data_IF_007705371689
#
_entry.id   IF_007705371689
#
_cell.length_a   1.000
_cell.length_b   1.000
_cell.length_c   1.000
_cell.angle_alpha   90.00
_cell.angle_beta   90.00
_cell.angle_gamma   90.00
#
_symmetry.space_group_name_H-M   'P 1'
#
loop_
_entity.id
_entity.type
_entity.pdbx_description
1 polymer ?
#
# COMPACT_ATOMS: atom_id res chain seq x y z
N UNK A 1 38.17 18.25 -7.25
CA UNK A 1 36.40 18.13 -7.43
C UNK A 1 35.59 18.33 -6.31
N UNK A 2 35.30 19.36 -6.16
CA UNK A 2 34.81 20.00 -4.63
C UNK A 2 33.59 19.02 -4.10
N UNK A 3 33.63 18.94 -3.02
CA UNK A 3 32.09 17.96 -2.07
C UNK A 3 31.32 18.66 -1.75
N UNK A 4 30.99 19.81 -2.33
CA UNK A 4 30.04 20.74 -2.05
C UNK A 4 28.83 20.43 -3.56
N UNK A 5 29.52 19.56 -4.55
CA UNK A 5 28.76 19.76 -5.83
C UNK A 5 27.72 17.87 -5.63
N UNK A 6 28.14 17.04 -4.77
CA UNK A 6 27.41 16.12 -4.64
C UNK A 6 25.93 16.17 -3.87
N UNK A 7 25.56 17.59 -2.82
CA UNK A 7 24.96 17.89 -2.29
C UNK A 7 23.96 18.04 -2.73
N UNK A 8 23.36 18.61 -3.98
CA UNK A 8 22.84 19.24 -4.86
C UNK A 8 21.96 18.39 -5.16
N UNK A 9 22.90 17.68 -6.11
CA UNK A 9 22.36 16.32 -6.76
C UNK A 9 21.55 15.58 -6.26
N UNK A 10 21.54 15.03 -5.10
CA UNK A 10 20.53 14.05 -4.15
C UNK A 10 19.17 14.60 -3.55
N UNK A 11 19.17 16.56 -3.69
CA UNK A 11 17.86 16.79 -3.73
C UNK A 11 16.87 16.65 -4.74
N UNK A 12 17.04 16.54 -6.02
CA UNK A 12 16.56 16.50 -7.02
C UNK A 12 15.77 15.18 -7.60
N UNK A 13 16.68 14.05 -7.21
CA UNK A 13 15.83 12.37 -7.32
C UNK A 13 14.58 12.31 -6.36
N UNK A 14 14.15 13.67 -5.78
CA UNK A 14 12.61 13.20 -4.91
C UNK A 14 11.64 13.03 -5.72
N UNK A 15 11.77 13.41 -6.79
CA UNK A 15 10.44 13.58 -8.02
C UNK A 15 9.59 11.77 -7.84
N UNK A 16 9.45 11.80 -6.63
CA UNK A 16 8.59 10.18 -6.81
C UNK A 16 7.53 10.32 -5.56
N UNK A 17 5.89 9.42 -6.02
CA UNK A 17 4.66 10.88 -5.58
C UNK A 17 4.79 12.58 -5.57
N UNK A 18 4.59 13.34 -6.49
CA UNK A 18 4.19 14.68 -6.31
C UNK A 18 2.96 15.31 -5.00
N UNK A 19 3.41 14.46 -3.54
CA UNK A 19 2.60 15.33 -2.00
C UNK A 19 2.75 16.88 -2.76
N UNK A 20 2.08 17.60 -3.12
CA UNK A 20 2.71 18.96 -2.34
C UNK A 20 2.48 19.43 -0.73
N UNK A 21 2.94 19.25 -0.24
CA UNK A 21 2.93 19.34 1.46
C UNK A 21 2.24 20.85 1.26
N UNK A 22 0.72 20.24 1.63
CA UNK A 22 -0.36 20.98 2.51
C UNK A 22 -0.24 20.87 4.15
N UNK A 23 0.54 21.52 4.80
CA UNK A 23 0.51 22.14 6.17
C UNK A 23 -1.09 22.33 6.78
N UNK A 24 -2.08 21.54 6.75
CA UNK A 24 -2.95 21.49 7.91
C UNK A 24 -2.48 20.68 9.01
N UNK A 25 -3.14 22.05 10.33
CA UNK A 25 -2.94 21.60 11.61
C UNK A 25 -3.65 20.06 11.96
N UNK A 26 -3.25 19.61 12.33
CA UNK A 26 -3.34 18.62 13.70
C UNK A 26 -4.76 18.94 14.46
N UNK A 27 -6.08 19.00 13.94
CA UNK A 27 -6.81 18.50 15.04
C UNK A 27 -8.01 18.16 14.31
N UNK A 28 -8.76 17.48 14.81
CA UNK A 28 -9.99 16.69 14.75
C UNK A 28 -9.89 15.66 13.56
N UNK A 29 -10.58 14.76 14.24
CA UNK A 29 -11.18 13.31 13.58
C UNK A 29 -11.91 13.70 12.41
N UNK A 30 -11.50 14.32 11.39
CA UNK A 30 -12.19 14.79 9.87
C UNK A 30 -11.77 13.47 8.87
N UNK A 31 -13.39 12.71 9.20
CA UNK A 31 -12.92 11.53 7.81
C UNK A 31 -13.13 12.45 6.17
N UNK A 32 -11.94 12.48 5.56
CA UNK A 32 -11.57 12.90 4.24
C UNK A 32 -12.80 12.80 3.59
N UNK A 33 -13.18 14.29 3.45
CA UNK A 33 -14.54 14.44 2.62
C UNK A 33 -14.75 13.64 1.11
N UNK A 34 -15.77 12.82 1.63
CA UNK A 34 -16.02 12.05 0.11
C UNK A 34 -16.12 13.07 -0.60
N UNK A 35 -15.93 12.60 -2.34
CA UNK A 35 -16.79 13.59 -3.39
C UNK A 35 -18.16 12.80 -3.20
N UNK A 36 -19.22 13.51 -3.66
CA UNK A 36 -20.62 12.67 -3.46
C UNK A 36 -20.54 11.28 -3.95
N UNK A 37 -19.88 10.84 -4.59
CA UNK A 37 -19.88 9.54 -5.91
C UNK A 37 -19.05 8.80 -5.17
N UNK A 38 -18.46 9.03 -3.89
CA UNK A 38 -16.95 7.99 -3.76
C UNK A 38 -17.96 6.90 -2.76
N UNK A 39 -18.01 5.76 -2.42
CA UNK A 39 -18.14 4.78 -1.42
C UNK A 39 -17.07 3.96 -1.09
N UNK A 40 -17.07 3.26 -0.15
CA UNK A 40 -16.55 2.12 0.52
C UNK A 40 -17.07 0.85 0.75
N UNK A 41 -16.90 -0.26 -0.66
CA UNK A 41 -17.15 -1.50 -0.34
C UNK A 41 -16.43 -2.73 0.89
N UNK A 42 -16.58 -3.54 1.34
CA UNK A 42 -16.45 -4.00 2.48
C UNK A 42 -17.04 -5.82 1.73
N UNK A 43 -16.17 -6.17 1.75
CA UNK A 43 -15.97 -7.72 1.29
C UNK A 43 -15.61 -8.44 2.92
N UNK A 44 -16.89 -9.21 3.40
CA UNK A 44 -16.22 -10.12 4.60
C UNK A 44 -16.14 -11.30 4.06
N UNK A 45 -14.69 -11.82 4.56
CA UNK A 45 -14.02 -13.12 4.15
C UNK A 45 -14.51 -14.39 5.31
N UNK A 46 -15.18 -15.49 4.49
CA UNK A 46 -16.03 -16.23 5.28
C UNK A 46 -14.58 -16.91 6.43
N UNK A 47 -14.94 -17.59 7.65
CA UNK A 47 -14.11 -18.03 8.93
C UNK A 47 -13.07 -19.21 8.17
N UNK A 48 -14.23 -19.78 7.23
CA UNK A 48 -13.89 -21.22 6.56
C UNK A 48 -12.56 -20.84 5.68
N UNK A 49 -12.24 -19.65 5.47
CA UNK A 49 -10.90 -18.85 4.24
C UNK A 49 -9.91 -18.83 4.99
N UNK A 50 -10.45 -17.35 6.16
CA UNK A 50 -9.49 -16.55 7.11
C UNK A 50 -9.39 -17.76 8.38
N UNK A 51 -9.72 -18.35 8.91
CA UNK A 51 -9.32 -19.20 10.14
C UNK A 51 -10.71 -18.86 11.02
N UNK A 52 -10.93 -20.11 12.15
CA UNK A 52 -12.20 -19.54 12.75
C UNK A 52 -11.51 -18.66 13.86
N UNK A 53 -10.04 -18.22 13.91
CA UNK A 53 -9.30 -17.65 15.32
C UNK A 53 -9.64 -15.91 14.69
N UNK A 54 -9.76 -15.79 13.52
CA UNK A 54 -9.39 -14.69 12.49
C UNK A 54 -10.92 -14.07 12.18
N UNK A 55 -10.70 -12.42 12.21
CA UNK A 55 -11.85 -11.41 11.48
C UNK A 55 -10.76 -10.90 10.86
N UNK A 56 -11.91 -11.23 9.31
CA UNK A 56 -10.88 -10.43 7.94
C UNK A 56 -11.75 -10.20 7.04
N UNK A 57 -11.54 -8.80 6.76
CA UNK A 57 -12.29 -8.14 5.83
C UNK A 57 -11.70 -7.42 4.95
N UNK A 58 -12.23 -7.17 3.49
CA UNK A 58 -11.60 -6.87 2.46
C UNK A 58 -12.44 -5.01 2.09
N UNK A 59 -11.41 -4.19 2.04
CA UNK A 59 -12.13 -2.56 1.97
C UNK A 59 -11.13 -2.60 0.52
N UNK A 60 -12.55 -1.51 -0.41
CA UNK A 60 -12.20 -1.59 -1.49
C UNK A 60 -13.18 -0.27 -1.77
N UNK A 61 -12.34 0.78 -3.04
CA UNK A 61 -13.15 2.39 -3.52
C UNK A 61 -14.15 1.91 -3.83
N UNK A 62 -15.25 2.76 -4.27
CA UNK A 62 -16.34 2.31 -5.50
C UNK A 62 -16.07 4.06 -5.88
N UNK A 63 -15.87 4.06 -7.29
CA UNK A 63 -15.92 5.74 -7.28
C UNK A 63 -17.26 6.17 -8.68
N UNK A 64 -18.15 6.58 -8.85
CA UNK A 64 -19.73 6.66 -9.61
C UNK A 64 -19.93 4.55 -9.89
N UNK A 65 -19.74 4.41 -10.91
CA UNK A 65 -19.23 3.10 -11.23
C UNK A 65 -18.32 2.27 -10.97
N UNK A 66 -17.41 3.18 -10.86
CA UNK A 66 -15.99 1.93 -11.03
C UNK A 66 -15.20 2.03 -9.76
N UNK A 67 -14.90 0.54 -9.64
CA UNK A 67 -14.53 -0.31 -8.94
C UNK A 67 -13.23 -0.22 -8.82
N UNK A 68 -12.41 0.40 -7.63
CA UNK A 68 -10.79 0.86 -7.47
C UNK A 68 -10.51 -0.92 -7.16
N UNK A 69 -9.28 -0.70 -8.14
CA UNK A 69 -8.42 -2.18 -8.21
C UNK A 69 -7.73 -2.28 -6.89
N UNK A 70 -7.47 -0.78 -6.27
CA UNK A 70 -6.66 -0.84 -4.88
C UNK A 70 -7.45 -1.63 -3.76
N UNK A 71 -7.13 -1.93 -2.92
CA UNK A 71 -8.05 -2.54 -1.65
C UNK A 71 -7.10 -2.75 -0.83
N UNK A 72 -7.54 -3.03 0.44
CA UNK A 72 -7.30 -3.22 1.56
C UNK A 72 -7.67 -4.45 2.38
N UNK A 73 -6.70 -4.95 3.11
CA UNK A 73 -7.53 -6.43 3.41
C UNK A 73 -7.01 -6.12 5.12
N UNK A 74 -7.57 -6.07 6.12
CA UNK A 74 -7.61 -6.18 7.34
C UNK A 74 -7.76 -7.34 8.32
N UNK A 75 -7.29 -8.11 8.89
CA UNK A 75 -7.47 -9.29 9.56
C UNK A 75 -6.98 -8.64 11.27
N UNK A 76 -8.19 -9.43 12.12
CA UNK A 76 -8.10 -9.16 13.32
C UNK A 76 -7.94 -10.82 14.20
N UNK A 77 -6.77 -11.11 15.17
CA UNK A 77 -6.89 -12.58 15.63
C UNK A 77 -7.53 -11.92 16.80
N UNK A 78 -8.83 -12.63 16.72
CA UNK A 78 -9.99 -12.90 18.02
C UNK A 78 -9.06 -13.23 19.22
N UNK A 79 -7.88 -13.97 19.62
CA UNK A 79 -8.02 -14.19 21.02
C UNK A 79 -6.94 -12.95 21.25
N UNK A 80 -6.07 -12.17 20.93
CA UNK A 80 -4.70 -11.02 20.50
C UNK A 80 -5.72 -9.71 20.61
N UNK A 81 -6.46 -9.49 19.82
CA UNK A 81 -7.03 -8.34 18.98
C UNK A 81 -6.22 -7.68 18.50
N UNK A 82 -5.00 -8.26 17.77
CA UNK A 82 -4.05 -7.76 17.22
C UNK A 82 -4.65 -7.73 15.77
N UNK A 83 -4.58 -6.44 15.58
CA UNK A 83 -4.47 -6.31 14.00
C UNK A 83 -3.72 -6.31 13.05
N UNK A 84 -3.49 -5.96 11.74
CA UNK A 84 -2.79 -6.68 10.52
C UNK A 84 -3.08 -5.79 9.25
N UNK A 85 -2.74 -4.96 8.42
CA UNK A 85 -3.32 -4.56 7.14
C UNK A 85 -2.58 -4.72 6.19
N UNK A 86 -2.82 -5.36 4.74
CA UNK A 86 -2.39 -5.64 3.84
C UNK A 86 -2.80 -4.57 2.53
N UNK A 87 -2.31 -4.24 1.65
CA UNK A 87 -2.99 -3.33 0.64
C UNK A 87 -2.08 -4.71 -0.87
N UNK A 88 -2.79 -4.21 -1.42
CA UNK A 88 -2.41 -4.69 -2.68
C UNK A 88 -3.38 -3.97 -3.99
N UNK A 89 -3.23 -4.40 -5.35
CA UNK A 89 -3.51 -3.97 -6.78
C UNK A 89 -3.98 -4.81 -7.36
N UNK A 90 -5.37 -5.07 -8.38
CA UNK A 90 -5.51 -5.53 -9.00
C UNK A 90 -4.73 -5.23 -10.33
N UNK A 91 -4.12 -5.86 -11.36
CA UNK A 91 -4.46 -5.44 -12.89
C UNK A 91 -5.38 -4.87 -13.26
N UNK A 92 -6.42 -6.15 -12.72
CA UNK A 92 -7.92 -5.77 -13.76
C UNK A 92 -8.97 -5.10 -12.95
N UNK A 93 -10.12 -4.86 -13.49
CA UNK A 93 -10.99 -4.21 -12.84
C UNK A 93 -11.60 -4.89 -11.66
N UNK A 94 -12.03 -4.84 -10.60
CA UNK A 94 -12.40 -5.95 -9.83
C UNK A 94 -13.66 -6.04 -9.58
N UNK A 95 -13.95 -7.77 -9.78
CA UNK A 95 -15.79 -8.01 -9.59
C UNK A 95 -15.89 -8.61 -7.72
N UNK A 96 -16.94 -8.32 -7.33
CA UNK A 96 -17.59 -9.16 -6.39
C UNK A 96 -17.01 -10.28 -6.55
N UNK A 97 -16.62 -11.15 -5.16
CA UNK A 97 -16.07 -12.38 -4.80
C UNK A 97 -17.32 -13.06 -4.24
N UNK A 98 -18.26 -14.31 -5.15
CA UNK A 98 -18.71 -15.23 -4.32
C UNK A 98 -17.50 -15.77 -3.40
N UNK A 99 -18.21 -16.22 -2.17
CA UNK A 99 -17.84 -17.29 -1.31
C UNK A 99 -18.75 -18.54 -1.11
N UNK A 100 -19.54 -18.56 -1.99
CA UNK A 100 -20.65 -19.67 -1.57
C UNK A 100 -20.29 -21.00 -2.07
N UNK A 101 -19.64 -22.05 -1.84
CA UNK A 101 -19.80 -23.64 -1.91
C UNK A 101 -20.75 -23.82 -2.53
N UNK A 102 -22.25 -23.21 -2.26
CA UNK A 102 -23.30 -24.40 -2.63
C UNK A 102 -24.10 -22.99 -4.18
N UNK A 103 -23.15 -22.43 -4.14
CA UNK A 103 -23.81 -21.25 -5.45
C UNK A 103 -23.23 -21.84 -6.88
N UNK A 104 -23.75 -23.06 -7.33
CA UNK A 104 -23.70 -23.60 -8.90
C UNK A 104 -23.60 -22.26 -9.88
N UNK A 105 -24.08 -21.08 -9.49
CA UNK A 105 -23.76 -19.77 -10.66
C UNK A 105 -22.25 -19.74 -10.80
N UNK A 106 -21.70 -19.67 -9.37
CA UNK A 106 -20.38 -19.38 -9.18
C UNK A 106 -19.26 -20.90 -10.29
N UNK A 107 -19.38 -21.91 -10.33
CA UNK A 107 -18.68 -22.50 -10.76
C UNK A 107 -18.96 -22.32 -12.45
N UNK A 108 -19.96 -21.58 -12.89
CA UNK A 108 -20.48 -21.37 -14.50
C UNK A 108 -19.23 -20.34 -15.02
N UNK A 109 -18.07 -21.11 -15.20
CA UNK A 109 -17.04 -21.01 -15.84
C UNK A 109 -17.40 -19.79 -17.52
N UNK A 110 -17.72 -18.68 -17.25
CA UNK A 110 -17.03 -17.62 -17.84
C UNK A 110 -16.35 -16.32 -17.27
N UNK A 111 -14.94 -16.66 -16.87
CA UNK A 111 -14.49 -15.03 -16.70
C UNK A 111 -14.80 -14.08 -17.18
N UNK A 112 -15.78 -13.45 -17.00
CA UNK A 112 -15.65 -12.69 -17.77
C UNK A 112 -14.88 -11.76 -18.06
N UNK A 113 -14.14 -10.71 -19.61
CA UNK A 113 -13.43 -10.39 -20.11
C UNK A 113 -12.68 -9.14 -19.00
N UNK A 114 -11.44 -9.81 -17.93
CA UNK A 114 -10.66 -8.80 -17.37
C UNK A 114 -10.41 -7.52 -18.27
N UNK A 115 -11.39 -7.04 -17.73
CA UNK A 115 -10.58 -5.25 -18.18
C UNK A 115 -9.36 -4.93 -17.52
N UNK A 116 -8.62 -4.18 -18.27
CA UNK A 116 -7.52 -3.67 -17.60
C UNK A 116 -8.10 -2.74 -16.29
N UNK A 117 -7.53 -2.40 -15.02
CA UNK A 117 -8.07 -1.29 -14.05
C UNK A 117 -7.76 0.01 -14.41
N UNK A 118 -8.43 0.82 -14.40
CA UNK A 118 -7.73 2.14 -14.40
C UNK A 118 -6.23 2.61 -13.58
N UNK A 119 -5.54 2.69 -13.95
CA UNK A 119 -4.68 3.37 -13.35
C UNK A 119 -3.93 4.24 -12.15
N UNK A 120 -4.41 3.85 -11.20
CA UNK A 120 -4.19 5.06 -10.10
C UNK A 120 -2.74 5.58 -10.10
N UNK A 121 -2.98 6.79 -9.66
CA UNK A 121 -0.87 7.59 -9.07
C UNK A 121 -1.34 7.06 -7.75
N UNK A 122 0.03 7.60 -7.44
CA UNK A 122 0.32 7.53 -5.84
C UNK A 122 -0.32 8.13 -4.87
N UNK A 123 -1.08 9.66 -5.34
CA UNK A 123 -1.68 10.36 -4.69
C UNK A 123 -3.24 10.04 -4.68
N UNK A 124 -3.96 9.42 -5.03
CA UNK A 124 -5.23 8.86 -5.25
C UNK A 124 -5.23 8.19 -4.88
N UNK A 125 -3.95 6.96 -4.61
CA UNK A 125 -3.75 5.67 -3.92
C UNK A 125 -3.53 5.88 -2.28
N UNK A 126 -3.02 7.29 -2.09
CA UNK A 126 -2.91 7.73 -0.71
C UNK A 126 -4.14 8.04 0.33
N UNK A 127 -5.19 8.62 -1.12
CA UNK A 127 -6.36 9.37 -0.56
C UNK A 127 -7.16 7.84 -0.22
N UNK A 128 -7.07 6.82 -1.10
CA UNK A 128 -7.74 5.76 -0.94
C UNK A 128 -7.34 4.96 0.63
N UNK A 129 -5.99 4.60 0.73
CA UNK A 129 -5.78 4.41 2.16
C UNK A 129 -6.11 4.71 3.34
N UNK A 130 -6.36 6.29 3.12
CA UNK A 130 -6.78 6.91 4.32
C UNK A 130 -9.03 7.25 4.12
N UNK A 131 -9.47 6.56 3.44
CA UNK A 131 -10.92 6.22 3.10
C UNK A 131 -10.98 4.47 4.23
N UNK A 132 -9.61 3.97 3.63
CA UNK A 132 -10.13 2.23 4.17
C UNK A 132 -9.53 2.10 4.99
N UNK A 133 -8.47 2.98 5.71
CA UNK A 133 -8.41 2.91 7.19
C UNK A 133 -9.45 3.68 8.10
N UNK A 134 -10.21 5.22 7.60
CA UNK A 134 -11.11 5.67 8.20
C UNK A 134 -12.30 4.51 8.02
N UNK A 135 -13.07 3.64 7.44
CA UNK A 135 -14.10 2.32 7.54
C UNK A 135 -13.87 1.85 8.08
N UNK A 136 -12.41 0.66 8.21
CA UNK A 136 -12.09 0.20 8.88
C UNK A 136 -11.72 0.41 10.13
N UNK A 137 -11.51 1.65 10.48
CA UNK A 137 -11.66 2.44 11.96
C UNK A 137 -13.50 1.77 12.91
N UNK A 138 -14.05 1.94 11.99
CA UNK A 138 -15.60 1.51 12.53
C UNK A 138 -15.86 -0.06 13.04
N UNK A 139 -15.36 -0.73 11.97
CA UNK A 139 -15.29 -1.98 12.67
C UNK A 139 -14.11 -3.11 13.03
N UNK A 140 -13.13 -2.40 13.27
CA UNK A 140 -11.57 -2.95 14.02
C UNK A 140 -11.04 -1.37 14.79
N UNK A 141 -10.60 -2.14 15.93
CA UNK A 141 -9.45 -1.57 16.89
C UNK A 141 -8.57 -0.85 16.06
N UNK A 142 -8.20 -0.44 15.27
CA UNK A 142 -6.90 0.63 14.39
C UNK A 142 -5.71 0.54 15.62
N UNK A 143 -5.97 1.02 16.74
CA UNK A 143 -5.01 1.25 17.56
C UNK A 143 -3.95 -0.35 17.74
N UNK A 144 -4.64 -1.13 17.99
CA UNK A 144 -3.87 -2.50 17.96
C UNK A 144 -3.32 -3.22 16.87
N UNK A 145 -3.32 -1.90 15.89
CA UNK A 145 -2.57 -2.52 14.57
C UNK A 145 -1.08 -2.83 14.99
N UNK A 146 -0.39 -3.15 14.72
CA UNK A 146 0.91 -4.08 14.60
C UNK A 146 1.76 -4.01 13.37
N UNK A 147 1.11 -4.16 12.21
CA UNK A 147 1.76 -4.32 11.09
C UNK A 147 0.65 -3.70 9.55
N UNK A 148 1.33 -3.09 8.55
CA UNK A 148 1.25 -2.53 7.17
C UNK A 148 1.67 -3.45 6.62
N UNK A 149 1.34 -3.75 5.44
CA UNK A 149 2.54 -4.45 4.13
C UNK A 149 1.41 -3.87 3.08
N UNK A 150 2.45 -3.77 1.53
CA UNK A 150 2.39 -3.50 0.11
C UNK A 150 3.25 -4.68 -0.52
N UNK A 151 3.17 -5.09 -1.43
CA UNK A 151 4.35 -4.78 -2.70
C UNK A 151 4.62 -3.21 -3.00
N UNK A 152 5.86 -3.26 -3.38
CA UNK A 152 6.50 -2.15 -3.88
C UNK A 152 5.59 -1.36 -5.01
N UNK A 153 5.41 -2.99 -5.90
CA UNK A 153 4.73 -2.52 -6.98
C UNK A 153 3.14 -1.91 -6.83
N UNK A 154 2.35 -2.56 -6.02
CA UNK A 154 0.92 -1.82 -5.65
C UNK A 154 1.11 -0.46 -5.56
N UNK A 155 1.80 0.71 -5.39
CA UNK A 155 2.07 2.28 -5.36
C UNK A 155 2.86 2.43 -6.78
N UNK A 156 2.06 3.49 -7.30
CA UNK A 156 3.10 3.78 -9.04
C UNK A 156 3.90 4.52 -8.53
N UNK A 157 4.52 3.75 -9.74
CA UNK A 157 6.45 4.76 -9.20
C UNK A 157 7.06 4.55 -7.91
N UNK A 158 6.58 4.11 -7.29
CA UNK A 158 7.18 3.65 -6.30
C UNK A 158 8.15 2.27 -6.07
N UNK A 159 8.22 1.21 -7.00
CA UNK A 159 9.26 0.42 -6.98
C UNK A 159 10.00 1.24 -7.90
N UNK A 160 10.06 1.80 -9.21
CA UNK A 160 10.86 2.46 -10.17
C UNK A 160 11.78 3.86 -9.26
N UNK A 161 11.22 4.55 -8.11
CA UNK A 161 11.67 5.47 -7.27
C UNK A 161 12.48 4.53 -6.83
N UNK A 162 12.55 3.60 -5.68
CA UNK A 162 13.34 2.85 -5.16
C UNK A 162 14.49 2.48 -5.52
N UNK A 163 14.19 2.35 -6.72
CA UNK A 163 15.37 1.13 -7.93
C UNK A 163 16.11 2.49 -8.20
N UNK A 164 16.02 3.66 -8.61
CA UNK A 164 16.47 4.76 -8.70
C UNK A 164 17.50 5.42 -7.99
N UNK A 165 16.95 5.22 -6.11
CA UNK A 165 17.46 5.77 -5.27
C UNK A 165 18.77 4.43 -4.72
N UNK A 166 18.13 3.43 -5.21
CA UNK A 166 19.19 2.24 -4.56
C UNK A 166 20.19 2.72 -6.12
N UNK A 167 20.27 2.07 -7.15
CA UNK A 167 20.86 2.38 -7.99
C UNK A 167 21.95 3.79 -7.76
N UNK A 168 21.83 4.64 -7.61
CA UNK A 168 22.14 6.05 -7.17
C UNK A 168 23.39 5.64 -6.09
N UNK A 169 22.93 4.98 -4.85
CA UNK A 169 23.75 4.81 -4.00
C UNK A 169 24.20 3.84 -3.60
N UNK A 170 24.28 2.77 -3.88
CA UNK A 170 24.52 1.38 -4.37
C UNK A 170 25.34 1.30 -5.18
N UNK A 171 24.79 1.33 -6.93
CA UNK A 171 25.86 0.85 -7.64
C UNK A 171 23.82 -0.15 -8.42
N UNK A 172 24.79 -1.00 -9.27
CA UNK A 172 24.01 -2.37 -9.71
C UNK A 172 24.30 -3.41 -9.62
N UNK A 173 25.28 -3.35 -8.30
CA UNK A 173 25.12 -4.68 -7.36
C UNK A 173 24.26 -4.97 -6.31
N UNK A 174 23.49 -6.01 -6.34
CA UNK A 174 22.89 -6.29 -5.13
C UNK A 174 23.41 -7.30 -4.04
N UNK A 175 24.01 -6.78 -3.21
CA UNK A 175 25.39 -7.84 -2.00
C UNK A 175 23.92 -8.83 -1.30
N UNK A 176 24.67 -9.87 -0.73
CA UNK A 176 24.08 -9.85 0.56
C UNK A 176 23.75 -9.10 1.58
N UNK A 177 22.10 -8.35 1.66
CA UNK A 177 21.97 -7.41 2.42
C UNK A 177 21.13 -6.45 1.60
N UNK A 178 20.76 -6.89 0.29
CA UNK A 178 19.86 -5.71 -0.47
C UNK A 178 18.45 -5.34 0.08
N UNK A 179 17.78 -6.61 0.92
CA UNK A 179 17.05 -6.03 1.34
C UNK A 179 17.44 -4.73 2.45
N UNK A 180 17.90 -4.88 3.57
CA UNK A 180 18.29 -4.02 4.29
C UNK A 180 18.21 -2.53 3.93
N UNK A 181 19.33 -2.08 2.72
CA UNK A 181 19.82 -1.57 2.17
C UNK A 181 17.94 -0.86 1.33
N UNK A 182 17.48 -1.55 1.16
CA UNK A 182 16.03 -1.23 -0.17
C UNK A 182 15.16 -0.74 1.30
N UNK A 183 15.14 -1.20 2.68
CA UNK A 183 14.53 -1.13 3.85
C UNK A 183 14.40 0.32 4.39
N UNK A 184 15.77 0.56 4.45
CA UNK A 184 16.38 2.16 4.80
C UNK A 184 15.65 2.72 3.59
N UNK A 185 16.09 3.05 2.43
CA UNK A 185 15.38 3.45 1.16
C UNK A 185 14.15 4.19 1.62
N UNK A 186 13.44 2.70 1.95
CA UNK A 186 11.42 3.12 2.01
C UNK A 186 11.13 3.49 3.09
N UNK A 187 12.02 3.55 4.66
CA UNK A 187 12.05 4.30 5.63
C UNK A 187 11.89 5.61 5.62
N UNK A 188 12.45 5.77 4.85
CA UNK A 188 13.06 7.44 4.44
C UNK A 188 12.20 7.70 3.06
N UNK A 189 11.54 7.33 2.93
CA UNK A 189 10.31 7.83 1.42
C UNK A 189 9.60 8.34 2.05
N UNK A 190 8.86 9.50 1.19
CA UNK A 190 7.77 10.37 1.26
C UNK A 190 6.13 9.34 1.28
N UNK A 191 6.78 7.81 0.67
CA UNK A 191 5.30 7.10 0.97
C UNK A 191 5.36 6.78 2.60
N UNK A 192 6.19 6.54 3.19
CA UNK A 192 6.44 6.28 4.61
C UNK A 192 5.94 7.36 5.69
N UNK A 193 6.41 8.77 5.10
CA UNK A 193 6.11 9.86 5.46
C UNK A 193 4.35 10.10 5.04
N UNK A 194 3.59 9.65 4.27
CA UNK A 194 2.31 9.53 4.11
C UNK A 194 1.63 8.66 5.00
N UNK A 195 2.36 7.91 5.49
CA UNK A 195 1.31 6.50 5.60
C UNK A 195 1.74 6.95 7.61
N UNK A 196 2.63 7.82 7.72
CA UNK A 196 3.07 8.15 9.23
C UNK A 196 1.59 9.23 9.80
N UNK A 197 1.41 9.71 8.76
CA UNK A 197 0.48 11.08 8.39
C UNK A 197 -1.21 10.57 8.53
N UNK A 198 -1.11 9.20 7.87
CA UNK A 198 -2.38 8.54 7.83
C UNK A 198 -2.94 7.49 8.40
N UNK A 199 -1.70 7.15 9.23
CA UNK A 199 -1.85 6.54 10.96
C UNK A 199 -2.11 7.12 11.94
N UNK A 200 -1.26 8.66 11.70
CA UNK A 200 -1.75 9.56 12.87
C UNK A 200 -3.44 9.78 14.06
N UNK A 201 -4.15 9.61 12.84
CA UNK A 201 -5.67 9.51 14.04
C UNK A 201 -5.80 8.34 14.65
N UNK A 202 -5.38 7.37 14.71
CA UNK A 202 -5.10 5.90 15.27
C UNK A 202 -3.93 5.69 16.32
N UNK A 203 -3.71 6.91 16.65
CA UNK A 203 -2.49 6.95 18.20
C UNK A 203 -1.19 5.79 17.30
N UNK A 204 -0.55 5.84 15.89
CA UNK A 204 0.18 4.85 15.20
C UNK A 204 1.30 5.86 14.96
N UNK A 205 2.67 5.21 14.60
CA UNK A 205 3.59 5.20 13.64
C UNK A 205 4.50 4.09 13.26
N UNK A 206 4.63 4.27 12.43
CA UNK A 206 5.58 3.64 11.67
C UNK A 206 7.21 3.84 12.70
N UNK A 207 7.80 2.22 13.20
CA UNK A 207 8.66 1.73 13.84
C UNK A 207 9.88 1.32 13.32
N UNK A 208 9.21 -0.10 12.53
CA UNK A 208 10.47 -0.48 11.75
C UNK A 208 10.04 -0.58 10.03
N UNK A 209 10.66 -1.10 9.04
CA UNK A 209 10.80 -1.32 8.22
C UNK A 209 11.34 -2.72 7.85
N UNK A 210 11.00 -3.19 7.18
CA UNK A 210 11.53 -4.78 6.35
C UNK A 210 10.73 -5.04 4.47
N UNK A 211 11.77 -5.82 4.05
CA UNK A 211 11.65 -6.45 2.82
C UNK A 211 11.62 -7.63 3.04
N UNK A 212 10.86 -8.44 2.50
CA UNK A 212 10.50 -9.96 1.81
C UNK A 212 10.69 -9.95 0.36
N UNK A 213 11.35 -10.65 0.09
CA UNK A 213 11.44 -11.60 -1.90
C UNK A 213 12.22 -10.17 -2.31
N UNK A 214 12.84 -9.39 -2.05
CA UNK A 214 13.79 -8.24 -2.85
C UNK A 214 13.87 -8.80 -4.10
N UNK A 215 12.94 -8.69 -5.56
CA UNK A 215 13.59 -8.91 -6.70
C UNK A 215 13.64 -7.88 -7.76
N UNK A 216 15.09 -7.68 -8.40
CA UNK A 216 15.47 -6.29 -9.34
C UNK A 216 15.02 -6.89 -10.87
N UNK A 217 14.49 -5.95 -11.60
CA UNK A 217 13.91 -6.08 -13.36
C UNK A 217 14.86 -5.37 -13.75
N UNK A 218 15.25 -5.44 -15.09
CA UNK A 218 15.56 -3.95 -16.31
C UNK A 218 14.95 -4.72 -17.51
N UNK A 219 14.42 -3.98 -18.08
CA UNK A 219 14.36 -4.16 -19.94
C UNK A 219 15.48 -3.41 -20.39
N UNK A 220 15.84 -4.53 -21.07
CA UNK A 220 16.74 -4.47 -21.64
C UNK A 220 17.45 -3.28 -22.85
N UNK A 221 15.97 -2.70 -23.05
CA UNK A 221 16.33 -1.30 -24.05
C UNK A 221 16.09 0.19 -22.96
N UNK A 222 15.96 -0.05 -22.04
CA UNK A 222 15.45 1.51 -20.91
C UNK A 222 15.94 1.22 -20.57
N UNK A 223 16.93 2.50 -19.75
CA UNK A 223 17.70 2.58 -19.33
C UNK A 223 17.04 2.97 -17.39
N UNK A 224 15.99 3.63 -17.49
CA UNK A 224 14.24 3.81 -17.04
C UNK A 224 13.57 3.22 -16.17
N UNK A 225 13.80 2.22 -17.11
CA UNK A 225 12.73 1.10 -16.50
C UNK A 225 13.11 -0.23 -15.46
N UNK A 226 14.10 0.21 -14.13
CA UNK A 226 14.55 -0.37 -13.78
C UNK A 226 13.62 -0.44 -12.31
N UNK A 227 13.31 -1.71 -12.19
CA UNK A 227 12.58 -1.88 -10.63
C UNK A 227 13.11 -2.62 -9.64
N UNK A 228 12.43 -2.49 -8.58
CA UNK A 228 12.64 -3.06 -7.52
C UNK A 228 11.72 -3.61 -6.77
N UNK A 229 10.90 -4.55 -6.79
CA UNK A 229 9.85 -5.62 -6.33
C UNK A 229 10.04 -6.11 -4.98
N UNK A 230 9.41 -6.84 -4.04
CA UNK A 230 9.51 -6.90 -2.99
C UNK A 230 8.05 -6.47 -1.73
N UNK A 231 7.62 -7.55 -1.12
CA UNK A 231 6.63 -7.37 0.26
C UNK A 231 7.42 -6.68 1.10
N UNK A 232 7.03 -5.07 1.22
CA UNK A 232 7.54 -4.56 2.38
C UNK A 232 6.44 -4.65 3.74
N UNK A 233 7.36 -4.62 5.05
CA UNK A 233 6.42 -4.54 6.07
C UNK A 233 6.51 -3.25 6.97
N UNK A 234 5.73 -2.62 7.06
CA UNK A 234 5.95 -1.53 8.33
C UNK A 234 5.25 -2.12 9.56
N UNK A 235 5.97 -2.21 10.42
CA UNK A 235 6.15 -2.44 11.95
C UNK A 235 5.30 -1.09 12.53
N UNK A 236 4.36 -1.00 13.11
CA UNK A 236 3.50 0.18 14.10
C UNK A 236 3.54 -0.36 14.96
N UNK A 237 4.33 1.24 15.57
CA UNK A 237 3.86 1.54 17.29
C UNK A 237 2.76 2.28 17.81
N UNK A 238 1.96 2.23 19.00
CA UNK A 238 1.79 3.28 19.44
C UNK A 238 2.96 4.92 19.64
N UNK A 239 2.23 5.90 19.57
CA UNK A 239 2.95 7.22 19.45
C UNK A 239 2.87 7.59 21.11
#
# INVERSE_FOLDING_TARGET
>A
MNVNTFAILLIILLAGCDFKNENTPLNQKTVPKEKSDTIVGIEVVPAVISGMDYIEKEYFVVIKNDTSSFSGTVIENKATGKVSIGYRRDPYERTPRSFSSDDTAAVAYDEPLKKPAKKLNCKDQMRQIELILSYASMDFNLSKSHSLRFAMSAIDGFSQNIAKQYLSKYGEKFPYGGNKNAAELVKSSRLTAALNKALAPYSLIIDKVSIDGLGYTRAQHAQDNARLDGMVYWSVKKR
#
